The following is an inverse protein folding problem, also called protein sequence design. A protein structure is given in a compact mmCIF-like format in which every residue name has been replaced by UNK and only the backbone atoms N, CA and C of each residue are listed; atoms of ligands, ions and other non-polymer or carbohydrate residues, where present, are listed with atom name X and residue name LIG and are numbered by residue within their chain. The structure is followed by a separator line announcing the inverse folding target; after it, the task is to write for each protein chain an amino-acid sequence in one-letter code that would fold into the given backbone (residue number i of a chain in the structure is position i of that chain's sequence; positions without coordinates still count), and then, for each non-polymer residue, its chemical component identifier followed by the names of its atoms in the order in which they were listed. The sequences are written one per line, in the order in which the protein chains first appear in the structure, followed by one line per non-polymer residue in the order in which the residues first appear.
data_IF_234766017789
#
_entry.id   IF_234766017789
#
_cell.length_a   1.000
_cell.length_b   1.000
_cell.length_c   1.000
_cell.angle_alpha   90.00
_cell.angle_beta   90.00
_cell.angle_gamma   90.00
#
_symmetry.space_group_name_H-M   'P 1'
#
loop_
_entity.id
_entity.type
_entity.pdbx_description
1 polymer ?
#
# COMPACT_ATOMS: atom_id res chain seq x y z
N UNK A 1 -4.19 -0.97 -2.60
CA UNK A 1 -3.10 -2.03 -2.35
C UNK A 1 -1.90 -0.67 -3.62
N UNK A 2 -0.11 -1.34 -3.66
CA UNK A 2 0.75 -0.50 -3.75
C UNK A 2 1.47 -1.12 -5.33
N UNK A 3 2.12 -0.60 -6.01
CA UNK A 3 3.18 -1.00 -6.57
C UNK A 3 4.31 -0.62 -5.96
N UNK A 4 5.35 -1.55 -6.05
CA UNK A 4 6.72 -1.11 -5.34
C UNK A 4 7.94 -1.30 -6.12
N UNK A 5 8.65 0.04 -6.49
CA UNK A 5 10.11 0.30 -6.89
C UNK A 5 11.14 0.07 -5.60
N UNK A 6 12.45 -0.19 -5.97
CA UNK A 6 13.56 0.04 -5.03
C UNK A 6 14.41 0.92 -5.47
N UNK A 7 14.99 1.73 -4.55
CA UNK A 7 16.60 2.10 -4.18
C UNK A 7 17.41 1.02 -4.05
N UNK A 8 18.28 0.42 -4.81
CA UNK A 8 19.64 -0.38 -4.15
C UNK A 8 20.56 0.09 -4.61
N UNK A 9 21.73 -0.58 -4.00
CA UNK A 9 23.78 -0.05 -4.48
C UNK A 9 23.16 -0.97 -5.59
N UNK A 10 24.42 -0.08 -6.51
CA UNK A 10 24.95 -0.27 -7.85
C UNK A 10 25.52 -2.02 -7.52
N UNK A 11 26.34 -2.38 -6.98
CA UNK A 11 26.82 -3.62 -6.99
C UNK A 11 26.42 -4.56 -5.95
N UNK A 12 25.29 -5.34 -6.56
CA UNK A 12 24.46 -6.95 -5.91
C UNK A 12 25.94 -6.97 -4.58
N UNK A 13 25.31 -7.06 -3.54
CA UNK A 13 26.21 -7.60 -2.06
C UNK A 13 27.05 -7.03 -1.50
N UNK A 14 27.20 -5.18 -2.41
CA UNK A 14 27.69 -4.21 -1.41
C UNK A 14 26.43 -3.88 -0.55
N UNK A 15 27.12 -2.79 0.64
CA UNK A 15 26.22 -2.11 1.69
C UNK A 15 25.64 -1.34 0.77
N UNK A 16 23.96 -1.13 1.18
CA UNK A 16 23.36 0.28 0.88
C UNK A 16 23.87 1.16 1.42
N UNK A 17 23.81 2.92 0.93
CA UNK A 17 24.01 3.80 1.95
C UNK A 17 22.72 4.31 1.95
N UNK A 18 21.89 4.21 2.87
CA UNK A 18 20.55 4.52 2.73
C UNK A 18 20.80 5.84 3.10
N UNK A 19 21.23 6.52 3.92
CA UNK A 19 21.47 7.60 4.55
C UNK A 19 21.94 8.55 3.07
N UNK A 20 22.62 8.45 2.60
CA UNK A 20 22.77 9.51 1.19
C UNK A 20 21.23 9.41 0.34
N UNK A 21 20.68 8.53 -0.10
CA UNK A 21 19.06 8.50 -0.39
C UNK A 21 18.67 9.11 0.50
N UNK A 22 18.57 9.21 1.82
CA UNK A 22 17.20 9.68 2.58
C UNK A 22 18.04 11.28 2.76
N UNK A 23 19.16 11.51 2.61
CA UNK A 23 19.42 12.99 2.43
C UNK A 23 18.91 13.78 0.95
N UNK A 24 19.24 12.68 0.04
CA UNK A 24 18.60 13.87 -1.58
C UNK A 24 17.17 13.22 -1.21
N UNK A 25 16.46 12.53 -0.73
CA UNK A 25 14.67 12.52 -0.38
C UNK A 25 14.18 13.80 -0.06
N UNK A 26 15.05 14.36 0.89
CA UNK A 26 14.81 15.47 2.22
C UNK A 26 15.00 16.83 1.65
N UNK A 27 15.81 17.31 0.56
CA UNK A 27 16.12 17.98 -0.25
C UNK A 27 15.37 18.49 -1.44
N UNK A 28 14.40 17.22 -1.76
CA UNK A 28 13.24 17.22 -2.50
C UNK A 28 11.93 17.18 -2.28
N UNK A 29 11.93 17.51 -0.60
CA UNK A 29 10.82 17.82 0.20
C UNK A 29 10.12 16.31 0.19
N UNK A 30 10.48 15.60 0.85
CA UNK A 30 10.01 14.35 1.50
C UNK A 30 10.05 14.51 2.88
N UNK A 31 8.42 14.58 3.22
CA UNK A 31 7.80 14.79 4.33
C UNK A 31 7.46 13.37 5.18
N UNK A 32 7.93 13.55 6.69
CA UNK A 32 7.41 11.94 7.58
C UNK A 32 5.93 12.68 7.74
N UNK A 33 5.54 11.52 8.04
CA UNK A 33 4.25 11.50 8.49
C UNK A 33 3.92 11.32 10.09
N UNK A 34 2.93 11.36 10.82
CA UNK A 34 3.24 11.20 12.04
C UNK A 34 2.81 9.50 12.17
N UNK A 35 2.21 9.02 11.26
CA UNK A 35 2.54 7.52 11.31
C UNK A 35 3.70 6.82 11.13
N UNK A 36 4.94 7.63 10.81
CA UNK A 36 6.37 7.31 10.60
C UNK A 36 6.11 6.88 8.72
N UNK A 37 5.35 7.07 8.55
CA UNK A 37 5.76 6.95 6.66
C UNK A 37 6.17 8.10 6.37
N UNK A 38 7.02 8.07 5.46
CA UNK A 38 7.63 9.33 4.71
C UNK A 38 7.17 9.26 3.36
N UNK A 39 6.72 10.74 2.91
CA UNK A 39 5.86 10.70 1.67
C UNK A 39 6.30 11.58 0.66
N UNK A 40 6.44 11.48 -0.30
CA UNK A 40 7.18 12.03 -1.73
C UNK A 40 5.84 12.60 -2.40
N UNK A 41 5.24 13.96 -2.52
CA UNK A 41 4.37 14.01 -3.29
C UNK A 41 5.04 14.91 -4.81
N UNK A 42 3.67 14.11 -5.85
CA UNK A 42 3.68 14.73 -7.05
C UNK A 42 2.83 15.43 -7.50
N UNK A 43 2.48 15.48 -8.75
CA UNK A 43 1.81 16.61 -9.30
C UNK A 43 -0.03 15.94 -9.36
N UNK A 44 0.41 14.18 -9.83
CA UNK A 44 -0.85 13.21 -9.80
C UNK A 44 -0.79 12.63 -8.51
N UNK A 45 -0.87 12.68 -7.77
CA UNK A 45 -0.38 11.76 -5.77
C UNK A 45 0.62 11.62 -5.50
N UNK A 46 0.35 11.38 -4.55
CA UNK A 46 1.68 10.86 -3.77
C UNK A 46 2.50 9.61 -3.17
N UNK A 47 3.85 9.56 -3.26
CA UNK A 47 4.39 8.14 -2.95
C UNK A 47 4.91 8.01 -1.63
N UNK A 48 4.84 6.98 -1.25
CA UNK A 48 5.46 6.74 0.07
C UNK A 48 6.41 6.11 -0.06
N UNK A 49 6.97 6.20 1.07
CA UNK A 49 8.74 6.13 1.43
C UNK A 49 8.56 5.18 2.38
N UNK A 50 9.04 3.89 1.97
CA UNK A 50 9.76 2.87 3.25
C UNK A 50 11.25 2.38 3.32
N UNK A 51 11.55 1.49 4.15
CA UNK A 51 12.95 1.12 4.09
C UNK A 51 12.62 -0.58 3.78
N UNK A 52 13.28 -0.62 2.77
CA UNK A 52 13.29 -2.75 3.02
C UNK A 52 14.84 -3.20 4.10
N UNK A 53 14.15 -3.92 4.74
CA UNK A 53 14.99 -4.25 5.88
C UNK A 53 15.20 -6.19 5.66
N UNK A 54 16.80 -6.61 5.83
CA UNK A 54 16.99 -7.92 5.96
C UNK A 54 17.98 -8.22 6.90
N UNK A 55 18.25 -8.91 7.64
CA UNK A 55 18.76 -9.12 9.39
C UNK A 55 19.07 -7.78 10.16
N UNK A 56 18.01 -6.91 9.53
CA UNK A 56 18.51 -5.92 10.53
C UNK A 56 18.96 -4.64 9.27
N UNK A 57 19.51 -5.33 8.59
CA UNK A 57 20.36 -3.77 8.15
C UNK A 57 19.27 -3.59 6.95
N UNK A 58 19.08 -2.15 6.67
CA UNK A 58 18.56 -1.48 5.31
C UNK A 58 19.32 -1.78 3.99
N UNK A 59 18.41 -2.49 3.14
CA UNK A 59 19.11 -3.24 2.10
C UNK A 59 18.59 -2.55 0.83
N UNK A 60 17.48 -1.55 0.52
CA UNK A 60 16.94 -0.73 0.07
C UNK A 60 16.22 0.40 0.49
N UNK A 61 15.60 1.30 -0.39
CA UNK A 61 14.61 2.51 -0.45
C UNK A 61 13.33 1.91 -0.99
N UNK A 62 12.59 1.42 -0.58
CA UNK A 62 11.00 1.34 -1.33
C UNK A 62 10.22 2.79 -1.71
N UNK A 63 10.05 2.79 -2.76
CA UNK A 63 9.03 3.82 -3.40
C UNK A 63 7.64 2.84 -3.86
N UNK A 64 6.55 3.45 -3.10
CA UNK A 64 4.84 2.59 -3.06
C UNK A 64 4.04 3.50 -3.41
N UNK A 65 4.64 3.17 -4.79
CA UNK A 65 3.49 4.22 -5.69
C UNK A 65 1.58 3.20 -5.49
N UNK A 66 0.54 4.17 -5.01
CA UNK A 66 -0.47 3.72 -5.14
C UNK A 66 -1.52 3.07 -5.75
N UNK A 67 -1.46 1.94 -6.56
CA UNK A 67 -2.38 1.33 -7.82
C UNK A 67 -3.40 2.28 -8.19
N UNK A 68 -3.42 2.62 -9.41
CA UNK A 68 -4.83 3.45 -10.05
C UNK A 68 -4.70 3.05 -11.77
N UNK A 69 -5.77 3.51 -11.93
CA UNK A 69 -5.86 3.06 -13.48
C UNK A 69 -5.36 4.55 -14.39
N UNK A 70 -4.50 5.05 -13.91
CA UNK A 70 -3.98 6.47 -14.46
C UNK A 70 -2.89 6.47 -14.16
N UNK A 71 -1.84 6.08 -15.56
CA UNK A 71 -0.32 6.00 -15.52
C UNK A 71 0.64 7.31 -14.72
N UNK A 72 -0.28 8.42 -14.64
CA UNK A 72 0.61 9.95 -14.72
C UNK A 72 1.91 9.88 -13.17
N UNK A 73 1.08 9.20 -12.37
CA UNK A 73 2.01 9.50 -10.86
C UNK A 73 2.56 8.47 -11.32
N UNK A 74 2.60 6.95 -11.88
CA UNK A 74 4.15 6.21 -12.05
C UNK A 74 4.50 7.07 -12.86
N UNK A 75 4.69 7.51 -14.40
CA UNK A 75 5.57 8.03 -14.87
C UNK A 75 6.27 9.18 -14.17
N UNK A 76 5.65 10.14 -13.58
CA UNK A 76 6.36 10.92 -12.37
C UNK A 76 6.97 10.33 -11.71
N UNK A 77 6.75 9.25 -10.96
CA UNK A 77 7.59 8.41 -9.59
C UNK A 77 8.89 7.75 -10.65
N UNK A 78 9.06 7.82 -11.45
CA UNK A 78 10.22 6.50 -12.45
C UNK A 78 10.96 7.51 -12.48
N UNK A 79 10.60 8.63 -13.46
CA UNK A 79 11.40 9.92 -13.24
C UNK A 79 11.80 10.82 -12.75
N UNK A 80 11.66 11.10 -11.54
CA UNK A 80 11.97 11.10 -10.52
C UNK A 80 13.26 10.63 -9.80
N UNK A 81 12.51 8.83 -9.70
CA UNK A 81 13.47 7.97 -8.80
C UNK A 81 14.37 7.87 -9.63
N UNK A 82 14.53 7.46 -10.96
CA UNK A 82 15.64 7.49 -11.84
C UNK A 82 16.45 8.95 -11.41
N UNK A 83 16.38 10.11 -11.89
CA UNK A 83 17.46 11.29 -11.45
C UNK A 83 17.83 11.30 -9.38
N UNK A 84 17.12 10.49 -9.11
CA UNK A 84 17.71 10.36 -7.58
C UNK A 84 18.57 9.41 -7.51
N UNK A 85 18.31 8.56 -7.90
CA UNK A 85 18.75 7.05 -8.75
C UNK A 85 20.25 7.35 -8.71
N UNK A 86 20.29 8.36 -9.77
CA UNK A 86 21.53 7.97 -11.05
C UNK A 86 22.48 9.79 -9.68
N UNK A 87 21.94 10.99 -8.44
CA UNK A 87 22.33 11.50 -8.38
C UNK A 87 23.07 10.66 -7.13
N UNK A 88 22.42 9.67 -6.30
CA UNK A 88 22.66 9.04 -5.60
C UNK A 88 23.96 7.58 -5.09
N UNK A 89 24.12 7.63 -7.00
CA UNK A 89 25.08 6.19 -7.06
C UNK A 89 24.30 5.17 -6.83
N UNK A 90 22.99 4.66 -6.91
CA UNK A 90 22.26 3.64 -6.43
C UNK A 90 21.37 3.73 -8.28
N UNK A 91 21.00 2.26 -7.75
CA UNK A 91 19.90 1.43 -9.04
C UNK A 91 19.12 1.49 -8.43
N UNK A 92 17.94 2.42 -9.92
CA UNK A 92 16.38 1.97 -9.56
C UNK A 92 16.07 0.62 -10.14
N UNK A 93 15.31 0.03 -9.37
CA UNK A 93 14.87 -1.69 -9.59
C UNK A 93 13.26 -1.80 -9.93
N UNK A 94 12.97 -2.47 -10.86
CA UNK A 94 11.45 -2.67 -10.76
C UNK A 94 11.46 -4.43 -10.50
N UNK A 95 11.22 -4.97 -9.09
CA UNK A 95 11.34 -6.37 -8.52
C UNK A 95 10.18 -7.40 -9.75
N UNK A 96 8.97 -6.53 -10.35
CA UNK A 96 8.36 -7.76 -10.68
C UNK A 96 8.48 -7.70 -12.22
N UNK A 97 9.79 -6.77 -12.81
CA UNK A 97 10.28 -7.04 -14.24
C UNK A 97 11.24 -7.49 -13.58
N UNK A 98 12.20 -7.94 -12.59
CA UNK A 98 13.38 -8.41 -12.27
C UNK A 98 14.28 -7.46 -12.97
N UNK A 99 14.36 -6.32 -13.03
CA UNK A 99 15.51 -5.41 -13.80
C UNK A 99 15.51 -3.62 -13.49
N UNK A 100 16.63 -3.60 -13.56
CA UNK A 100 16.79 -2.16 -13.54
C UNK A 100 16.06 -1.24 -14.28
N UNK A 101 15.54 0.02 -13.71
CA UNK A 101 14.81 0.76 -14.54
C UNK A 101 16.21 2.14 -14.84
N UNK A 102 15.29 2.61 -16.54
CA UNK A 102 16.62 4.32 -16.52
C UNK A 102 15.02 5.30 -16.36
N UNK A 103 15.35 6.76 -16.36
CA UNK A 103 14.19 7.31 -16.73
C UNK A 103 14.01 7.06 -17.93
N UNK A 104 14.18 6.67 -19.06
CA UNK A 104 13.85 6.30 -19.78
C UNK A 104 12.54 4.77 -20.02
N UNK A 105 12.95 3.61 -19.71
CA UNK A 105 12.04 2.88 -18.97
C UNK A 105 10.79 2.70 -19.11
N UNK A 106 10.11 3.91 -19.22
CA UNK A 106 9.22 3.69 -18.53
C UNK A 106 7.89 3.25 -19.84
N UNK A 107 7.58 2.84 -20.26
CA UNK A 107 6.32 2.00 -21.50
C UNK A 107 6.70 0.37 -20.55
N UNK A 108 7.48 0.11 -20.41
CA UNK A 108 7.34 -1.32 -19.91
C UNK A 108 6.91 -1.48 -18.31
N UNK A 109 7.41 -0.68 -17.56
CA UNK A 109 7.00 -0.90 -16.56
C UNK A 109 5.74 0.02 -15.63
N UNK A 110 5.12 0.82 -17.14
CA UNK A 110 3.63 1.91 -16.94
C UNK A 110 2.77 0.58 -17.46
N UNK A 111 3.29 -0.07 -18.65
CA UNK A 111 2.64 -1.54 -18.63
C UNK A 111 2.06 -2.47 -17.57
N UNK A 112 3.24 -2.80 -17.17
CA UNK A 112 2.84 -3.50 -16.24
C UNK A 112 2.14 -3.20 -14.96
N UNK A 113 2.28 -1.39 -14.30
CA UNK A 113 1.41 -0.59 -13.57
C UNK A 113 -0.23 -1.21 -13.20
N UNK A 114 -0.03 -0.74 -14.61
CA UNK A 114 -1.26 -0.88 -15.64
C UNK A 114 -2.37 -1.90 -15.21
N UNK A 115 -1.76 -3.41 -15.73
CA UNK A 115 -2.04 -4.22 -15.51
C UNK A 115 -2.47 -4.95 -14.05
N UNK A 116 -1.11 -4.73 -13.12
CA UNK A 116 -1.03 -4.76 -11.89
C UNK A 116 -2.71 -4.08 -11.34
N UNK A 117 -2.73 -2.85 -11.56
CA UNK A 117 -4.01 -1.92 -11.08
C UNK A 117 -5.05 -2.74 -11.49
N UNK A 118 -5.42 -3.10 -12.97
CA UNK A 118 -6.30 -3.72 -13.15
C UNK A 118 -6.86 -4.58 -12.70
N UNK A 119 -5.99 -5.95 -12.15
CA UNK A 119 -5.92 -7.43 -11.67
C UNK A 119 -6.23 -6.91 -10.03
N UNK A 120 -5.22 -6.01 -9.56
CA UNK A 120 -6.00 -6.07 -8.22
C UNK A 120 -7.59 -5.17 -7.95
N UNK A 121 -7.85 -4.33 -9.05
CA UNK A 121 -9.58 -3.94 -9.29
C UNK A 121 -10.04 -4.95 -9.30
N UNK A 122 -10.25 -6.14 -9.95
CA UNK A 122 -10.38 -7.15 -10.45
C UNK A 122 -11.12 -8.46 -9.59
N UNK A 123 -10.19 -8.24 -8.66
CA UNK A 123 -9.87 -9.60 -7.58
C UNK A 123 -10.63 -8.73 -6.68
N UNK A 124 -10.05 -7.35 -6.28
CA UNK A 124 -10.73 -6.68 -4.88
C UNK A 124 -12.55 -6.69 -5.37
N UNK A 125 -12.83 -7.35 -6.56
CA UNK A 125 -14.58 -6.49 -6.98
C UNK A 125 -14.74 -5.93 -7.92
N UNK A 126 -14.76 -6.76 -8.86
CA UNK A 126 -15.96 -6.14 -9.67
C UNK A 126 -17.37 -5.63 -10.12
N UNK A 127 -18.16 -4.39 -10.08
CA UNK A 127 -18.50 -4.32 -10.69
C UNK A 127 -18.03 -2.70 -11.64
N UNK A 128 -18.18 -2.51 -13.31
CA UNK A 128 -17.73 -1.40 -13.75
C UNK A 128 -18.56 -0.42 -12.94
N UNK A 129 -18.37 0.52 -11.94
CA UNK A 129 -19.36 1.79 -12.22
C UNK A 129 -18.52 2.56 -12.16
N UNK A 130 -17.81 3.17 -13.30
CA UNK A 130 -17.60 4.14 -13.92
C UNK A 130 -18.38 5.61 -14.14
N UNK A 131 -18.92 6.09 -13.33
CA UNK A 131 -20.25 6.68 -13.59
C UNK A 131 -20.38 7.86 -12.41
N UNK A 132 -20.04 9.21 -12.52
CA UNK A 132 -19.94 9.97 -11.70
C UNK A 132 -19.75 10.13 -10.42
N UNK A 133 -18.65 10.75 -9.96
CA UNK A 133 -18.71 12.17 -9.04
C UNK A 133 -18.48 11.54 -7.69
N UNK A 134 -16.98 11.24 -7.19
CA UNK A 134 -16.97 11.92 -5.74
C UNK A 134 -14.98 12.35 -5.31
N UNK A 135 -14.94 13.55 -5.80
CA UNK A 135 -13.72 13.68 -5.05
C UNK A 135 -14.54 14.37 -3.95
N UNK A 136 -13.40 14.06 -2.69
CA UNK A 136 -14.25 14.47 -1.33
C UNK A 136 -14.75 13.29 -0.68
N UNK A 137 -14.47 12.23 0.09
CA UNK A 137 -14.49 12.40 1.47
C UNK A 137 -13.20 11.59 1.97
N UNK A 138 -12.70 12.47 2.99
CA UNK A 138 -11.74 12.38 3.83
C UNK A 138 -11.25 11.07 5.05
N UNK A 139 -10.11 11.36 5.10
CA UNK A 139 -9.40 10.33 5.81
C UNK A 139 -10.03 10.54 7.35
N UNK A 140 -11.22 9.81 7.56
CA UNK A 140 -11.40 9.55 9.07
C UNK A 140 -10.77 8.29 9.52
N UNK A 141 -9.79 8.77 10.50
CA UNK A 141 -9.88 7.94 11.68
C UNK A 141 -9.98 6.45 11.78
N UNK A 142 -8.79 5.96 12.33
CA UNK A 142 -9.10 4.91 13.30
C UNK A 142 -9.86 4.03 13.86
N UNK A 143 -10.58 2.94 13.23
CA UNK A 143 -11.65 2.34 13.39
C UNK A 143 -11.40 0.98 13.96
N UNK A 144 -10.55 0.38 15.18
CA UNK A 144 -10.38 -0.90 15.22
C UNK A 144 -11.64 -1.72 14.90
N UNK A 145 -11.23 -3.00 14.30
CA UNK A 145 -12.39 -4.29 14.31
C UNK A 145 -14.24 -3.41 14.45
N UNK A 146 -14.31 -3.24 13.32
CA UNK A 146 -15.80 -2.42 13.06
C UNK A 146 -16.65 -3.72 12.83
N UNK A 147 -16.87 -5.07 14.05
CA UNK A 147 -17.50 -5.27 13.93
C UNK A 147 -19.27 -5.20 13.60
N UNK A 148 -19.65 -5.41 11.83
CA UNK A 148 -20.44 -5.57 11.14
C UNK A 148 -21.73 -5.20 11.98
N UNK A 149 -22.39 -4.89 12.01
CA UNK A 149 -24.12 -4.79 12.48
C UNK A 149 -25.07 -6.07 12.43
N UNK A 150 -24.58 -6.92 11.03
CA UNK A 150 -24.48 -8.24 11.16
C UNK A 150 -24.18 -9.32 11.80
N UNK A 151 -23.19 -8.82 12.25
CA UNK A 151 -22.35 -9.75 12.99
C UNK A 151 -22.81 -9.74 14.59
N UNK A 152 -23.14 -8.70 15.44
CA UNK A 152 -23.76 -8.30 16.43
C UNK A 152 -25.23 -8.77 16.39
N UNK A 153 -26.20 -9.00 14.87
CA UNK A 153 -27.28 -9.43 15.50
C UNK A 153 -27.52 -11.07 15.27
N UNK A 154 -26.41 -11.49 14.76
CA UNK A 154 -25.84 -13.05 14.41
C UNK A 154 -25.42 -13.78 16.21
N UNK A 155 -24.49 -13.17 17.12
CA UNK A 155 -24.47 -13.36 18.09
C UNK A 155 -25.31 -13.06 18.93
N UNK A 156 -26.04 -11.96 18.62
CA UNK A 156 -27.62 -11.75 19.90
C UNK A 156 -28.43 -12.98 19.68
N UNK A 157 -28.63 -13.03 18.46
CA UNK A 157 -29.34 -14.22 17.98
C UNK A 157 -29.33 -15.52 18.39
N UNK A 158 -27.68 -15.81 18.25
CA UNK A 158 -27.25 -17.36 19.25
C UNK A 158 -27.66 -17.13 20.76
N UNK A 159 -27.20 -15.94 21.05
CA UNK A 159 -27.56 -16.24 22.75
C UNK A 159 -28.85 -15.74 23.62
N UNK A 160 -29.60 -15.78 22.47
CA UNK A 160 -31.38 -15.78 22.74
C UNK A 160 -31.50 -17.45 22.55
N UNK A 161 -31.41 -18.02 21.77
CA UNK A 161 -31.65 -19.54 21.42
C UNK A 161 -31.03 -20.30 22.53
N UNK A 162 -29.80 -19.95 22.85
CA UNK A 162 -28.98 -20.63 23.93
C UNK A 162 -29.50 -20.69 25.28
N UNK A 163 -29.98 -18.90 25.33
CA UNK A 163 -30.82 -18.92 26.77
C UNK A 163 -32.08 -19.33 26.55
N UNK A 164 -32.98 -19.70 25.55
CA UNK A 164 -34.44 -20.60 25.59
C UNK A 164 -33.83 -21.87 25.41
N UNK A 165 -33.15 -22.27 25.22
CA UNK A 165 -32.94 -23.54 25.39
C UNK A 165 -32.26 -24.64 26.94
N UNK A 166 -31.87 -23.03 27.52
CA UNK A 166 -31.56 -23.48 28.96
C UNK A 166 -32.57 -23.29 29.54
N UNK A 167 -33.26 -22.51 29.44
CA UNK A 167 -34.64 -21.89 30.24
C UNK A 167 -36.00 -23.42 30.54
N UNK A 168 -35.63 -24.03 28.52
CA UNK A 168 -36.96 -24.91 28.61
C UNK A 168 -35.74 -25.93 29.55
N UNK A 169 -34.39 -26.56 29.34
CA UNK A 169 -34.38 -27.32 29.75
C UNK A 169 -34.16 -27.42 31.53
N UNK A 170 -34.16 -26.00 32.41
CA UNK A 170 -34.60 -26.35 33.65
C UNK A 170 -35.47 -26.06 33.37
N UNK A 171 -36.82 -25.26 33.17
CA UNK A 171 -38.18 -26.27 33.27
C UNK A 171 -38.49 -27.25 33.08
N UNK A 172 -37.78 -28.57 32.98
CA UNK A 172 -38.25 -29.58 32.68
C UNK A 172 -37.43 -30.04 33.58
N UNK A 173 -36.62 -29.92 34.32
CA UNK A 173 -35.61 -30.21 35.43
C UNK A 173 -36.57 -29.89 37.09
N UNK A 174 -36.86 -28.54 36.76
CA UNK A 174 -37.45 -27.88 38.07
C UNK A 174 -39.06 -27.48 37.87
N UNK A 175 -39.34 -28.74 38.51
CA UNK A 175 -41.01 -28.59 37.98
C UNK A 175 -41.66 -27.67 38.62
N UNK A 176 -42.65 -27.10 38.40
CA UNK A 176 -44.14 -26.50 38.31
C UNK A 176 -45.22 -27.22 37.62
#
# INVERSE_FOLDING_TARGET
MRYELLLQTMTPGSPYEAARVDALLSERGVVARPDGVRRWSFKNGDVDIGELREGGQVVATELRVPLSDRPDLMREAVEAAAALASEAGVRLVDPQLGRSLTGKDDAGVVEQYVRTARYAGEVAGVPEAMGAGSYALEAEGSRGFQLSTRMVLIVMGIFVVLYLVVDTLVGQLGGR
#
